data_IF_975956883634
#
_entry.id   IF_975956883634
#
_cell.length_a   1.000
_cell.length_b   1.000
_cell.length_c   1.000
_cell.angle_alpha   90.00
_cell.angle_beta   90.00
_cell.angle_gamma   90.00
#
_symmetry.space_group_name_H-M   'P 1'
#
loop_
_entity.id
_entity.type
_entity.pdbx_description
1 polymer ?
#
# COMPACT_ATOMS: atom_id res chain seq x y z
N UNK A 1 -11.21 1.23 -11.57
CA UNK A 1 -10.22 1.04 -10.72
C UNK A 1 -9.08 1.46 -11.49
N UNK A 2 -8.24 2.57 -11.25
CA UNK A 2 -6.87 3.25 -11.56
C UNK A 2 -6.09 2.77 -10.87
N UNK A 3 -4.59 2.33 -11.19
CA UNK A 3 -3.77 2.57 -10.35
C UNK A 3 -2.53 3.38 -11.07
N UNK A 4 -1.85 4.77 -10.45
CA UNK A 4 -0.26 5.64 -10.82
C UNK A 4 0.86 5.40 -9.83
N UNK A 5 1.90 4.88 -10.71
CA UNK A 5 3.04 4.76 -10.00
C UNK A 5 4.10 6.28 -9.91
N UNK A 6 4.45 6.56 -8.89
CA UNK A 6 5.01 7.97 -8.84
C UNK A 6 6.48 7.28 -8.09
N UNK A 7 7.70 7.38 -8.50
CA UNK A 7 9.14 7.17 -7.70
C UNK A 7 9.64 8.50 -7.20
N UNK A 8 9.78 7.99 -6.09
CA UNK A 8 10.34 9.21 -5.13
C UNK A 8 11.58 8.69 -4.36
N UNK A 9 12.22 10.08 -4.19
CA UNK A 9 13.90 9.33 -4.01
C UNK A 9 14.00 7.95 -2.97
N UNK A 10 13.46 7.18 -1.98
CA UNK A 10 13.67 6.36 -1.11
C UNK A 10 12.34 5.12 -1.82
N UNK A 11 11.89 5.01 -2.90
CA UNK A 11 10.61 4.30 -2.42
C UNK A 11 9.78 4.62 -4.07
N UNK A 12 8.53 4.29 -4.06
CA UNK A 12 7.67 4.54 -4.74
C UNK A 12 5.97 4.84 -4.00
N UNK A 13 5.51 5.45 -4.48
CA UNK A 13 4.08 5.98 -4.44
C UNK A 13 2.99 5.44 -5.23
N UNK A 14 1.68 4.28 -4.61
CA UNK A 14 1.24 3.72 -5.89
C UNK A 14 -0.21 4.48 -5.58
N UNK A 15 -1.06 5.35 -6.27
CA UNK A 15 -2.30 6.08 -6.17
C UNK A 15 -3.15 5.32 -6.42
N UNK A 16 -4.36 4.64 -5.42
CA UNK A 16 -5.35 3.79 -6.02
C UNK A 16 -6.46 4.83 -6.27
N UNK A 17 -7.37 4.12 -6.97
CA UNK A 17 -8.84 5.44 -7.41
C UNK A 17 -9.94 4.25 -7.94
N UNK A 18 -11.26 4.49 -6.84
CA UNK A 18 -12.12 4.05 -7.45
C UNK A 18 -12.02 2.59 -6.37
N UNK A 19 -13.43 1.51 -6.29
CA UNK A 19 -13.51 0.73 -5.54
C UNK A 19 -12.73 -0.55 -5.93
N UNK A 20 -12.16 -0.79 -4.13
CA UNK A 20 -11.70 -2.08 -4.12
C UNK A 20 -12.76 -3.35 -3.80
N UNK A 21 -12.74 -4.29 -4.61
CA UNK A 21 -13.69 -5.44 -4.72
C UNK A 21 -12.62 -6.53 -4.51
N UNK A 22 -13.12 -7.90 -4.56
CA UNK A 22 -12.36 -9.30 -4.95
C UNK A 22 -12.30 -9.37 -6.57
N UNK A 23 -13.08 -9.06 -7.30
CA UNK A 23 -12.35 -8.35 -8.74
C UNK A 23 -11.14 -8.02 -9.48
N UNK A 24 -11.15 -6.98 -8.40
CA UNK A 24 -9.40 -6.11 -8.74
C UNK A 24 -8.66 -5.98 -7.61
N UNK A 25 -8.80 -7.08 -6.50
CA UNK A 25 -7.74 -6.81 -5.01
C UNK A 25 -6.57 -7.81 -5.54
N UNK A 26 -6.85 -8.80 -6.37
CA UNK A 26 -5.77 -9.26 -6.94
C UNK A 26 -4.33 -8.86 -7.32
N UNK A 27 -4.73 -8.16 -8.60
CA UNK A 27 -4.15 -6.85 -9.80
C UNK A 27 -3.22 -5.68 -8.54
N UNK A 28 -4.61 -5.28 -7.77
CA UNK A 28 -3.82 -4.42 -7.04
C UNK A 28 -2.52 -5.05 -6.06
N UNK A 29 -2.60 -5.94 -5.26
CA UNK A 29 -1.76 -7.02 -4.96
C UNK A 29 -0.87 -7.12 -5.88
N UNK A 30 -0.45 -7.75 -7.09
CA UNK A 30 0.15 -7.44 -7.25
C UNK A 30 1.11 -6.58 -7.81
N UNK A 31 0.44 -5.15 -8.92
CA UNK A 31 1.21 -4.26 -8.70
C UNK A 31 1.99 -3.36 -7.47
N UNK A 32 1.17 -3.65 -6.22
CA UNK A 32 2.28 -3.85 -4.72
C UNK A 32 3.22 -4.35 -4.72
N UNK A 33 3.34 -5.49 -4.75
CA UNK A 33 4.05 -6.14 -5.26
C UNK A 33 5.51 -6.25 -5.52
N UNK A 34 4.90 -5.57 -7.36
CA UNK A 34 6.01 -5.41 -8.22
C UNK A 34 6.78 -4.65 -7.75
N UNK A 35 5.98 -3.42 -7.24
CA UNK A 35 6.87 -2.25 -6.76
C UNK A 35 7.59 -2.67 -5.23
N UNK A 36 7.37 -3.43 -4.40
CA UNK A 36 8.32 -4.01 -3.58
C UNK A 36 9.66 -4.48 -4.38
N UNK A 37 9.75 -5.39 -5.00
CA UNK A 37 10.31 -5.82 -5.96
C UNK A 37 11.21 -4.79 -6.15
N UNK A 38 11.13 -4.26 -7.11
CA UNK A 38 11.69 -3.30 -7.86
C UNK A 38 12.75 -2.44 -7.14
N UNK A 39 12.02 -1.95 -6.23
CA UNK A 39 12.55 -1.00 -5.05
C UNK A 39 13.71 -1.98 -4.19
N UNK A 40 13.52 -3.10 -3.78
CA UNK A 40 14.07 -3.85 -2.98
C UNK A 40 15.92 -4.14 -4.37
N UNK A 41 15.34 -3.91 -6.02
CA UNK A 41 16.13 -4.41 -6.47
C UNK A 41 17.80 -3.09 -7.01
N UNK A 42 16.59 -2.10 -7.12
CA UNK A 42 17.52 -0.63 -7.82
C UNK A 42 18.24 0.06 -7.21
N UNK A 43 18.15 -0.07 -5.38
CA UNK A 43 18.68 1.01 -4.28
C UNK A 43 19.75 -0.02 -3.86
N UNK A 44 21.38 0.73 -4.28
CA UNK A 44 22.42 -0.39 -3.97
C UNK A 44 23.16 0.41 -2.41
N UNK A 45 22.27 1.24 -1.96
CA UNK A 45 22.59 1.82 -0.92
C UNK A 45 21.65 1.59 0.24
N UNK A 46 22.32 2.17 1.64
CA UNK A 46 21.52 1.27 3.17
C UNK A 46 20.90 2.19 3.56
N UNK A 47 19.85 2.65 2.96
CA UNK A 47 18.48 3.82 3.46
C UNK A 47 17.51 2.69 3.40
N UNK A 48 16.74 2.90 4.00
CA UNK A 48 15.10 2.20 4.12
C UNK A 48 14.33 2.14 2.72
N UNK A 49 13.71 1.13 2.59
CA UNK A 49 12.91 1.69 1.40
C UNK A 49 11.65 1.71 1.84
N UNK A 50 10.74 2.48 1.30
CA UNK A 50 9.83 2.74 1.68
C UNK A 50 8.52 2.77 0.57
N UNK A 51 7.42 1.56 0.41
CA UNK A 51 6.07 1.64 -0.41
C UNK A 51 5.18 2.40 -0.09
N UNK A 52 4.27 2.96 -0.49
CA UNK A 52 3.00 4.04 -0.06
C UNK A 52 2.08 3.57 -0.58
N UNK A 53 0.89 3.32 -0.17
CA UNK A 53 -0.57 2.46 -1.09
C UNK A 53 -1.20 4.25 -0.66
N UNK A 54 -1.36 5.04 -1.43
CA UNK A 54 -2.05 6.19 -1.44
C UNK A 54 -3.46 5.99 -1.51
N UNK A 55 -4.39 5.53 -0.47
CA UNK A 55 -6.14 5.19 -0.85
C UNK A 55 -7.01 6.82 -0.80
N UNK A 56 -6.41 7.78 -1.42
CA UNK A 56 -6.81 9.12 -0.95
C UNK A 56 -8.72 8.91 -1.79
N UNK A 57 -8.37 8.12 -3.08
CA UNK A 57 -9.07 8.30 -4.18
C UNK A 57 -10.09 6.54 -3.91
N UNK A 58 -9.69 5.61 -2.69
CA UNK A 58 -10.48 4.60 -2.49
C UNK A 58 -11.81 5.20 -2.21
N UNK A 59 -13.15 5.33 -2.54
CA UNK A 59 -14.27 5.12 -2.34
C UNK A 59 -14.96 3.76 -1.67
N UNK A 60 -14.33 2.87 -1.58
CA UNK A 60 -14.71 1.63 -1.21
C UNK A 60 -14.18 0.64 -1.07
N UNK A 61 -13.85 -0.35 -0.10
CA UNK A 61 -13.46 -1.84 -0.12
C UNK A 61 -13.77 -2.79 0.55
N UNK A 62 -13.64 -4.12 0.27
CA UNK A 62 -14.10 -4.94 0.91
C UNK A 62 -13.34 -5.71 1.88
N UNK A 63 -13.65 -6.98 2.08
CA UNK A 63 -12.58 -7.75 3.07
C UNK A 63 -11.55 -8.34 2.00
N UNK A 64 -11.93 -8.47 0.43
CA UNK A 64 -10.35 -8.57 -0.44
C UNK A 64 -9.57 -7.99 -0.17
N UNK A 65 -10.17 -6.83 -0.70
CA UNK A 65 -8.73 -5.66 -0.66
C UNK A 65 -8.14 -5.23 0.53
N UNK A 66 -8.42 -5.47 1.86
CA UNK A 66 -7.87 -5.80 3.32
C UNK A 66 -7.15 -6.65 2.89
N UNK A 67 -7.69 -7.73 2.57
CA UNK A 67 -6.61 -9.19 2.73
C UNK A 67 -5.63 -9.00 2.22
N UNK A 68 -5.78 -8.32 0.61
CA UNK A 68 -4.82 -7.90 -0.29
C UNK A 68 -3.70 -7.25 0.47
N UNK A 69 -4.14 -6.14 1.19
CA UNK A 69 -3.03 -4.88 1.91
C UNK A 69 -2.43 -5.54 3.05
N UNK A 70 -3.22 -6.66 3.68
CA UNK A 70 -2.26 -7.46 4.71
C UNK A 70 -1.19 -8.30 4.47
N UNK A 71 -1.26 -9.07 2.97
CA UNK A 71 -0.67 -9.58 2.25
C UNK A 71 0.56 -8.83 1.96
N UNK A 72 -0.03 -7.57 1.20
CA UNK A 72 1.71 -6.67 0.96
C UNK A 72 2.02 -6.14 1.80
N UNK A 73 1.75 -5.72 2.86
CA UNK A 73 2.55 -5.67 4.34
C UNK A 73 3.69 -6.58 4.77
N UNK A 74 2.75 -7.62 4.90
CA UNK A 74 3.95 -8.89 5.27
C UNK A 74 5.07 -9.27 4.20
N UNK A 75 4.67 -9.28 3.26
CA UNK A 75 5.35 -9.43 2.07
C UNK A 75 6.76 -8.35 1.96
N UNK A 76 6.14 -7.06 2.19
CA UNK A 76 7.20 -5.97 2.54
C UNK A 76 7.97 -6.01 3.60
N UNK A 77 7.04 -6.78 4.68
CA UNK A 77 8.46 -6.67 6.08
C UNK A 77 9.28 -8.10 5.35
N UNK A 78 9.13 -9.01 4.99
CA UNK A 78 10.16 -10.24 4.67
C UNK A 78 11.34 -9.26 3.31
N UNK A 79 10.75 -8.28 2.87
CA UNK A 79 11.83 -7.79 1.81
C UNK A 79 12.61 -6.70 2.53
N UNK A 80 12.71 -6.12 3.67
CA UNK A 80 13.02 -5.24 4.44
C UNK A 80 12.52 -4.04 3.71
N UNK A 81 11.26 -4.01 3.51
CA UNK A 81 10.40 -2.38 2.65
C UNK A 81 9.44 -2.13 3.80
N UNK A 82 9.59 -0.67 3.84
CA UNK A 82 8.41 0.02 4.72
C UNK A 82 7.49 -0.14 3.85
N UNK A 83 6.52 -0.74 3.86
CA UNK A 83 4.81 -0.38 3.38
C UNK A 83 3.95 0.10 4.43
N UNK A 84 3.64 1.55 3.91
CA UNK A 84 2.63 2.53 4.56
C UNK A 84 1.14 2.45 3.66
N UNK A 85 0.02 2.91 4.26
CA UNK A 85 -1.10 2.97 3.90
C UNK A 85 -1.33 4.66 4.22
N UNK A 86 -1.17 5.31 2.70
CA UNK A 86 -0.87 6.63 2.77
C UNK A 86 -2.52 7.32 2.32
N UNK A 87 -2.30 8.45 2.90
CA UNK A 87 -3.71 9.28 2.92
C UNK A 87 -5.21 8.85 2.66
N UNK A 88 -5.05 7.74 3.71
CA UNK A 88 -6.24 7.15 3.58
C UNK A 88 -7.77 7.45 3.45
N UNK A 89 -8.31 7.36 2.92
CA UNK A 89 -9.95 7.88 2.89
C UNK A 89 -10.68 7.54 4.03
N UNK A 90 -11.62 8.06 4.07
CA UNK A 90 -12.98 7.71 5.80
C UNK A 90 -13.07 6.92 5.28
N UNK A 91 -14.02 5.81 4.26
CA UNK A 91 -14.47 4.87 3.89
C UNK A 91 -14.02 3.98 4.08
N UNK A 92 -12.37 3.64 3.87
CA UNK A 92 -11.34 2.64 3.91
C UNK A 92 -10.77 2.34 5.90
N UNK A 93 -10.58 4.11 5.42
CA UNK A 93 -10.16 4.24 7.90
C UNK A 93 -11.05 3.37 8.50
N UNK A 94 -12.71 3.80 8.38
CA UNK A 94 -13.20 3.16 9.53
C UNK A 94 -13.20 1.46 8.79
N UNK A 95 -12.90 0.82 7.84
CA UNK A 95 -13.27 -0.90 7.52
C UNK A 95 -12.00 -1.27 8.21
N UNK A 96 -10.54 -0.48 8.30
CA UNK A 96 -9.63 -0.68 8.96
C UNK A 96 -9.78 -0.90 10.27
N UNK A 97 -10.38 0.22 10.93
CA UNK A 97 -10.87 0.14 12.29
C UNK A 97 -11.39 -0.89 13.10
N UNK A 98 -12.87 -1.00 11.98
CA UNK A 98 -13.63 -2.07 12.13
C UNK A 98 -13.08 -3.34 12.58
N UNK A 99 -12.19 -3.66 11.62
CA UNK A 99 -11.31 -4.90 11.44
C UNK A 99 -10.26 -4.72 12.71
N UNK A 100 -10.08 -4.10 13.31
CA UNK A 100 -8.92 -3.96 14.44
C UNK A 100 -7.54 -3.79 13.70
N UNK A 101 -7.11 -3.15 12.60
CA UNK A 101 -5.93 -3.70 11.61
C UNK A 101 -4.90 -2.54 11.73
N UNK A 102 -5.71 -1.31 12.32
CA UNK A 102 -4.81 -0.31 12.81
C UNK A 102 -3.50 -0.46 13.26
N UNK A 103 -3.58 -1.28 14.21
CA UNK A 103 -2.47 -2.31 15.16
C UNK A 103 -1.45 -2.77 13.68
N UNK A 104 -1.43 -3.07 12.85
CA UNK A 104 -0.81 -3.96 11.39
C UNK A 104 -0.24 -2.85 10.81
N UNK A 105 -1.13 -1.45 10.37
CA UNK A 105 -0.69 -1.35 9.27
C UNK A 105 0.21 0.29 9.64
N UNK A 106 1.04 0.73 8.60
CA UNK A 106 1.42 1.60 9.07
C UNK A 106 0.64 2.83 8.13
N UNK A 107 -0.15 3.68 8.88
CA UNK A 107 -0.74 4.68 8.45
C UNK A 107 -0.16 5.93 8.63
N UNK A 108 -0.01 6.48 7.20
CA UNK A 108 0.54 8.15 7.57
C UNK A 108 -0.19 9.09 6.06
N UNK A 109 0.12 10.42 7.00
CA UNK A 109 -0.48 11.12 5.48
C UNK A 109 0.87 12.04 4.98
N UNK A 110 1.96 12.36 5.35
CA UNK A 110 3.27 12.70 5.33
C UNK A 110 3.88 11.24 4.37
N UNK A 111 5.14 11.62 3.81
CA UNK A 111 6.42 10.91 3.19
C UNK A 111 7.22 10.73 4.57
N UNK A 112 8.06 9.75 4.92
CA UNK A 112 8.62 9.43 5.78
C UNK A 112 10.42 9.49 4.82
N UNK A 113 10.65 10.27 5.66
CA UNK A 113 12.46 10.28 4.66
C UNK A 113 13.41 9.28 5.31
#
# INVERSE_FOLDING_TARGET
MTTEVENINNGAIIRITGEIDLSVSPTIKEKILEQIELNTKEHSFNIAKSVYADLSGVSYIDSSGIASLIQSHQQAAKNGVNFYLFKTSEAVLKVIKLARLDSIFKLTDTIQE
#
